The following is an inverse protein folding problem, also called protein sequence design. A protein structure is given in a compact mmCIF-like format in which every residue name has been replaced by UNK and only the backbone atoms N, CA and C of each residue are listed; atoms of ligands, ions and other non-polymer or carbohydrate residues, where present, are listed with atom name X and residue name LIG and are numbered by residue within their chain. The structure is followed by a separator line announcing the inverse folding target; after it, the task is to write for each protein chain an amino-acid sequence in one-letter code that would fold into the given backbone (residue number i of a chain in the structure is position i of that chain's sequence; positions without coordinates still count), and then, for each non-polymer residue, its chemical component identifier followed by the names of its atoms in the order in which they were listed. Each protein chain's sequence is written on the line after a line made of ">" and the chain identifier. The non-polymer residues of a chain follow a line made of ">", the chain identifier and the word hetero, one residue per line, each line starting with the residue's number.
data_IF_295040036242
#
_entry.id   IF_295040036242
#
_cell.length_a   1.000
_cell.length_b   1.000
_cell.length_c   1.000
_cell.angle_alpha   90.00
_cell.angle_beta   90.00
_cell.angle_gamma   90.00
#
_symmetry.space_group_name_H-M   'P 1'
#
loop_
_entity.id
_entity.type
_entity.pdbx_description
1 polymer ?
#
# COMPACT_ATOMS: atom_id res chain seq x y z
N UNK A 1 -18.08 0.41 8.34
CA UNK A 1 -17.13 1.09 8.20
C UNK A 1 -15.86 -0.26 8.54
N UNK A 2 -15.06 -0.99 7.60
CA UNK A 2 -14.22 -1.92 7.85
C UNK A 2 -12.91 -1.09 7.60
N UNK A 3 -12.18 -1.82 8.95
CA UNK A 3 -11.09 -0.58 8.87
C UNK A 3 -9.52 -1.75 9.42
N UNK A 4 -8.39 -1.78 9.01
CA UNK A 4 -7.63 -2.83 9.04
C UNK A 4 -6.69 -1.99 10.23
N UNK A 5 -6.42 -3.02 10.84
CA UNK A 5 -4.85 -2.90 11.77
C UNK A 5 -4.30 -2.47 10.85
N UNK A 6 -2.50 -2.36 11.15
CA UNK A 6 -1.29 -2.16 11.22
C UNK A 6 -1.02 -3.90 10.71
N UNK A 7 -1.42 -4.98 11.69
CA UNK A 7 -0.54 -6.19 11.26
C UNK A 7 -1.64 -7.29 9.98
N UNK A 8 -3.18 -6.68 10.26
CA UNK A 8 -3.80 -7.07 9.03
C UNK A 8 -3.04 -6.52 7.68
N UNK A 9 -3.32 -5.45 7.93
CA UNK A 9 -2.94 -4.62 6.42
C UNK A 9 -1.25 -5.46 5.88
N UNK A 10 -0.95 -5.33 7.12
CA UNK A 10 1.20 -5.81 6.89
C UNK A 10 0.68 -7.28 6.10
N UNK A 11 -0.41 -8.34 6.42
CA UNK A 11 -0.74 -9.26 5.85
C UNK A 11 -0.99 -9.56 4.84
N UNK A 12 -2.20 -8.21 4.28
CA UNK A 12 -2.61 -8.18 3.11
C UNK A 12 -1.98 -7.88 2.01
N UNK A 13 -0.58 -7.22 2.57
CA UNK A 13 0.11 -6.64 1.30
C UNK A 13 1.66 -7.85 1.54
N UNK A 14 1.13 -8.79 2.15
CA UNK A 14 2.56 -9.21 2.93
C UNK A 14 3.98 -8.44 2.65
N UNK A 15 3.51 -7.76 3.64
CA UNK A 15 4.91 -6.62 3.83
C UNK A 15 4.39 -7.44 5.71
N UNK A 16 5.79 -6.62 6.20
CA UNK A 16 6.43 -7.15 7.94
C UNK A 16 5.65 -5.62 8.34
N UNK A 17 5.03 -5.50 9.34
CA UNK A 17 4.33 -4.33 10.24
C UNK A 17 5.40 -3.65 10.30
N UNK A 18 6.98 -4.03 10.57
CA UNK A 18 7.86 -2.85 10.54
C UNK A 18 7.91 -1.79 9.16
N UNK A 19 7.50 -2.53 8.03
CA UNK A 19 7.62 -2.02 7.01
C UNK A 19 6.85 -0.32 7.07
N UNK A 20 5.60 -0.74 7.75
CA UNK A 20 4.37 -0.08 7.12
C UNK A 20 4.49 0.83 8.91
N UNK A 21 5.12 1.20 9.79
CA UNK A 21 5.95 1.98 10.67
C UNK A 21 7.08 2.73 9.82
N UNK A 22 7.90 2.21 9.11
CA UNK A 22 9.00 3.11 8.14
C UNK A 22 8.45 3.95 7.50
N UNK A 23 7.23 3.35 6.51
CA UNK A 23 6.07 4.29 5.85
C UNK A 23 5.80 5.10 6.62
N UNK A 24 5.27 5.61 7.65
CA UNK A 24 4.48 6.16 8.64
C UNK A 24 5.72 7.38 8.89
N UNK A 25 6.90 6.71 9.45
CA UNK A 25 7.71 7.66 9.84
C UNK A 25 8.57 8.84 8.23
N UNK A 26 8.00 7.69 7.01
CA UNK A 26 8.92 8.59 5.52
C UNK A 26 7.87 9.35 5.47
N UNK A 27 6.21 9.41 5.90
CA UNK A 27 5.09 10.56 5.36
C UNK A 27 5.19 9.40 3.87
N UNK A 28 5.17 7.84 3.70
CA UNK A 28 5.02 7.44 2.58
C UNK A 28 3.85 6.44 2.87
N UNK A 29 2.67 5.37 2.11
CA UNK A 29 1.91 4.55 2.28
C UNK A 29 0.17 5.39 2.33
N UNK A 30 -0.79 4.43 2.86
CA UNK A 30 -2.07 4.87 3.26
C UNK A 30 -2.85 5.83 4.12
N UNK A 31 -3.33 6.44 3.59
CA UNK A 31 -3.84 7.35 5.05
C UNK A 31 -4.33 7.02 6.17
N UNK A 32 -3.91 7.10 7.61
CA UNK A 32 -4.10 6.22 9.03
C UNK A 32 -4.85 6.94 9.52
N UNK A 33 -5.91 6.39 10.52
CA UNK A 33 -6.41 7.12 12.00
C UNK A 33 -5.80 6.79 12.90
N UNK A 34 -5.15 7.69 14.11
CA UNK A 34 -4.82 7.76 15.24
C UNK A 34 -5.75 7.66 15.76
N UNK A 35 -5.84 6.50 17.08
CA UNK A 35 -6.72 6.73 18.29
C UNK A 35 -5.91 6.30 19.65
N UNK A 36 -5.60 7.44 20.39
CA UNK A 36 -4.82 6.76 20.71
C UNK A 36 -3.41 6.59 20.79
N UNK A 37 -2.76 5.11 21.44
CA UNK A 37 -1.69 4.39 21.13
C UNK A 37 -2.18 3.43 19.84
N UNK A 38 -3.16 3.38 19.59
CA UNK A 38 -3.76 2.58 18.01
C UNK A 38 -3.67 3.12 16.77
N UNK A 39 -3.35 2.44 15.55
CA UNK A 39 -3.06 3.02 14.01
C UNK A 39 -3.97 1.96 13.89
N UNK A 40 -4.92 2.83 13.02
CA UNK A 40 -6.00 2.19 12.44
C UNK A 40 -5.96 2.67 10.55
N UNK A 41 -6.10 1.91 9.60
CA UNK A 41 -6.16 1.99 7.98
C UNK A 41 -7.58 1.35 7.50
N UNK A 42 -8.10 2.89 7.28
CA UNK A 42 -9.50 2.87 7.41
C UNK A 42 -9.60 1.68 5.44
N UNK A 43 -10.29 0.66 4.58
CA UNK A 43 -10.44 0.34 4.11
C UNK A 43 -10.06 1.34 2.72
N UNK A 44 -11.29 2.03 2.30
CA UNK A 44 -11.03 2.94 1.83
C UNK A 44 -9.86 4.02 1.72
N UNK A 45 -9.19 4.28 2.41
CA UNK A 45 -7.80 4.86 1.91
C UNK A 45 -6.81 3.93 1.46
N UNK A 46 -6.82 2.67 1.86
CA UNK A 46 -6.28 1.27 1.48
C UNK A 46 -6.14 1.57 0.01
N UNK A 47 -7.34 1.03 -0.22
CA UNK A 47 -7.78 0.79 -1.64
C UNK A 47 -7.74 2.21 -2.65
N UNK A 48 -7.58 3.47 -2.01
CA UNK A 48 -7.16 4.68 -3.13
C UNK A 48 -5.88 4.79 -2.88
N UNK A 49 -5.28 4.28 -1.73
CA UNK A 49 -3.51 3.82 -2.43
C UNK A 49 -3.38 2.97 -3.29
N UNK A 50 -4.00 1.76 -3.04
CA UNK A 50 -3.61 0.69 -3.92
C UNK A 50 -4.22 1.26 -5.24
N UNK A 51 -4.98 2.13 -5.63
CA UNK A 51 -5.37 2.53 -7.20
C UNK A 51 -4.30 3.59 -7.48
N UNK A 52 -3.77 4.42 -6.80
CA UNK A 52 -2.96 5.68 -7.14
C UNK A 52 -1.42 5.06 -7.45
N UNK A 53 -1.59 3.38 -7.07
CA UNK A 53 -0.01 3.08 -7.15
C UNK A 53 -0.20 1.50 -8.14
N UNK A 54 -1.19 1.66 -8.69
CA UNK A 54 -1.14 0.71 -10.27
C UNK A 54 -0.30 1.47 -11.02
N UNK A 55 0.46 0.56 -11.44
CA UNK A 55 1.65 0.86 -12.28
C UNK A 55 1.41 -0.38 -13.29
N UNK A 56 1.10 0.45 -14.70
CA UNK A 56 0.85 -0.83 -15.65
C UNK A 56 2.43 -1.57 -15.95
N UNK A 57 2.62 -2.64 -16.15
CA UNK A 57 3.82 -2.65 -16.73
C UNK A 57 4.76 -2.07 -17.69
N UNK A 58 5.96 -1.61 -17.59
CA UNK A 58 6.62 -0.85 -18.69
C UNK A 58 6.97 -1.72 -19.69
N UNK A 59 6.69 -2.86 -19.88
CA UNK A 59 7.09 -3.98 -20.77
C UNK A 59 6.08 -3.84 -21.99
N UNK A 60 5.95 -2.08 -22.66
CA UNK A 60 5.50 -2.58 -24.01
C UNK A 60 6.11 -3.40 -25.24
N UNK A 61 5.48 -3.80 -25.69
CA UNK A 61 5.75 -4.97 -26.61
C UNK A 61 6.99 -4.78 -27.11
N UNK A 62 7.73 -6.08 -27.11
CA UNK A 62 9.27 -5.65 -27.80
C UNK A 62 9.33 -5.88 -28.84
N UNK A 63 9.10 -4.85 -29.94
CA UNK A 63 9.21 -4.72 -31.12
C UNK A 63 10.39 -5.73 -31.53
N UNK A 64 10.21 -6.91 -31.60
CA UNK A 64 11.30 -8.00 -32.15
C UNK A 64 11.34 -7.10 -33.70
N UNK A 65 12.37 -6.67 -34.13
CA UNK A 65 13.01 -6.40 -35.28
C UNK A 65 13.41 -7.83 -35.91
N UNK A 66 12.62 -8.10 -36.92
CA UNK A 66 12.39 -8.93 -38.09
C UNK A 66 13.69 -8.26 -39.05
N UNK A 67 14.57 -9.36 -39.18
CA UNK A 67 15.58 -9.77 -40.02
C UNK A 67 15.62 -9.82 -41.36
#
# INVERSE_FOLDING_TARGET
>A
MQALTQTQLASRWHKSPRTLEQWRWLGKGPRYIKIGARVIYPLEFVEAYEKDHIHVSTLGPVRRRDR
#
